data_IF_159337224348
#
_entry.id   IF_159337224348
#
_cell.length_a   1.000
_cell.length_b   1.000
_cell.length_c   1.000
_cell.angle_alpha   90.00
_cell.angle_beta   90.00
_cell.angle_gamma   90.00
#
_symmetry.space_group_name_H-M   'P 1'
#
loop_
_entity.id
_entity.type
_entity.pdbx_description
1 polymer ?
#
# COMPACT_ATOMS: atom_id res chain seq x y z
N UNK A 1 18.72 3.80 10.05
CA UNK A 1 17.25 3.76 10.36
C UNK A 1 17.16 2.50 11.25
N UNK A 2 17.67 2.45 13.12
CA UNK A 2 17.80 1.26 13.71
C UNK A 2 15.72 0.89 13.42
N UNK A 3 15.73 -0.48 14.46
CA UNK A 3 14.23 -1.01 14.55
C UNK A 3 13.17 0.07 14.78
N UNK A 4 13.58 0.63 16.52
CA UNK A 4 12.84 1.50 16.92
C UNK A 4 12.14 2.92 16.41
N UNK A 5 12.58 3.70 15.06
CA UNK A 5 12.13 4.05 14.47
C UNK A 5 11.27 3.29 13.05
N UNK A 6 11.67 2.12 12.65
CA UNK A 6 11.08 1.54 11.68
C UNK A 6 9.40 1.16 12.40
N UNK A 7 10.15 0.61 13.42
CA UNK A 7 8.76 0.23 14.50
C UNK A 7 7.92 1.37 14.35
N UNK A 8 8.65 2.65 14.66
CA UNK A 8 7.40 3.63 15.09
C UNK A 8 6.87 4.16 14.04
N UNK A 9 7.57 4.48 12.67
CA UNK A 9 7.10 4.42 11.34
C UNK A 9 5.79 3.76 10.74
N UNK A 10 5.65 2.53 11.42
CA UNK A 10 4.68 0.89 11.09
C UNK A 10 3.48 1.34 11.37
N UNK A 11 3.84 1.75 12.75
CA UNK A 11 2.64 2.29 13.83
C UNK A 11 2.12 2.77 13.61
N UNK A 12 3.12 4.18 13.51
CA UNK A 12 2.15 5.55 12.69
C UNK A 12 1.26 5.63 11.98
N UNK A 13 1.57 4.67 10.52
CA UNK A 13 0.97 4.82 9.59
C UNK A 13 -0.22 3.24 9.81
N UNK A 14 0.04 2.62 10.72
CA UNK A 14 -1.38 1.77 11.54
C UNK A 14 -2.61 2.92 11.91
N UNK A 15 -1.65 3.24 12.73
CA UNK A 15 -3.00 4.21 13.84
C UNK A 15 -3.94 5.59 12.77
N UNK A 16 -3.10 6.36 11.73
CA UNK A 16 -3.49 6.68 10.63
C UNK A 16 -4.49 5.94 10.07
N UNK A 17 -4.39 5.13 9.46
CA UNK A 17 -5.59 3.84 8.99
C UNK A 17 -6.49 3.94 9.55
N UNK A 18 -5.98 3.69 10.96
CA UNK A 18 -7.70 3.39 11.68
C UNK A 18 -7.98 4.76 12.19
N UNK A 19 -7.73 5.63 12.14
CA UNK A 19 -8.19 7.05 12.34
C UNK A 19 -9.21 7.44 10.61
N UNK A 20 -8.70 7.14 9.76
CA UNK A 20 -8.80 7.13 8.57
C UNK A 20 -10.26 6.40 7.89
N UNK A 21 -10.38 5.11 8.52
CA UNK A 21 -11.22 4.00 7.97
C UNK A 21 -12.18 4.03 9.34
N UNK A 22 -12.02 4.86 10.03
CA UNK A 22 -13.24 4.93 11.51
C UNK A 22 -13.65 6.09 11.18
N UNK A 23 -13.49 7.34 10.06
CA UNK A 23 -13.96 8.58 9.89
C UNK A 23 -14.95 8.19 8.84
N UNK A 24 -15.97 9.50 8.24
CA UNK A 24 -16.42 9.38 7.34
C UNK A 24 -15.64 9.02 6.22
N UNK A 25 -14.48 9.41 6.08
CA UNK A 25 -13.71 8.64 4.51
C UNK A 25 -13.87 7.55 4.34
N UNK A 26 -13.77 6.54 5.21
CA UNK A 26 -13.63 5.41 5.41
C UNK A 26 -12.53 5.00 4.08
N UNK A 27 -11.73 5.36 3.51
CA UNK A 27 -10.66 4.81 2.89
C UNK A 27 -9.85 5.90 2.57
N UNK A 28 -8.56 5.33 2.49
CA UNK A 28 -7.63 6.80 2.31
C UNK A 28 -7.53 6.66 0.17
N UNK A 29 -7.37 5.42 -0.16
CA UNK A 29 -7.67 5.29 -1.46
C UNK A 29 -6.51 5.40 -2.06
N UNK A 30 -5.30 6.08 -2.10
CA UNK A 30 -4.25 6.32 -2.93
C UNK A 30 -2.56 5.97 -1.67
N UNK A 31 -3.25 5.37 -0.83
CA UNK A 31 -2.21 5.01 0.38
C UNK A 31 -0.60 4.60 -0.64
N UNK A 32 0.62 5.54 -0.60
CA UNK A 32 1.96 5.22 -1.00
C UNK A 32 2.88 5.56 0.30
N UNK A 33 3.97 5.62 -0.27
CA UNK A 33 5.16 5.82 0.93
C UNK A 33 5.62 7.49 0.37
N UNK A 34 4.90 8.18 -0.40
CA UNK A 34 4.90 9.47 -1.10
C UNK A 34 3.59 10.32 -0.06
N UNK A 35 3.04 9.83 0.39
CA UNK A 35 1.84 10.09 1.05
C UNK A 35 2.49 10.15 2.77
N UNK A 36 3.32 9.78 2.71
CA UNK A 36 3.93 9.40 4.55
C UNK A 36 4.88 10.39 4.85
N UNK A 37 4.48 11.53 5.11
CA UNK A 37 5.59 13.02 5.39
C UNK A 37 5.73 12.54 7.20
N UNK A 38 6.98 13.11 7.01
CA UNK A 38 7.76 12.56 8.95
C UNK A 38 7.77 13.60 9.14
N UNK A 39 7.43 14.62 10.70
CA UNK A 39 7.82 16.06 10.56
C UNK A 39 9.08 15.48 12.09
N UNK A 40 9.37 17.04 12.18
CA UNK A 40 10.42 16.99 13.37
C UNK A 40 10.65 16.14 14.47
N UNK A 41 9.45 15.53 15.24
CA UNK A 41 9.46 15.00 16.04
C UNK A 41 9.52 13.74 15.98
N UNK A 42 9.59 13.23 14.44
CA UNK A 42 9.62 11.70 13.55
C UNK A 42 8.37 10.88 13.90
N UNK A 43 7.34 11.96 14.33
CA UNK A 43 6.40 11.09 13.59
C UNK A 43 5.75 11.09 12.27
N UNK A 44 5.41 9.83 11.65
CA UNK A 44 4.86 9.54 10.12
C UNK A 44 3.23 10.50 10.73
N UNK A 45 3.09 11.25 9.29
CA UNK A 45 1.70 11.46 9.57
C UNK A 45 1.46 11.14 7.68
N UNK A 46 0.40 10.58 7.59
CA UNK A 46 -0.57 10.36 6.43
C UNK A 46 -1.07 11.66 5.91
N UNK A 47 -0.73 12.25 4.32
CA UNK A 47 -1.44 12.95 3.49
C UNK A 47 -2.43 12.24 2.40
N UNK A 48 -2.82 13.32 1.91
CA UNK A 48 -3.49 12.89 0.61
C UNK A 48 -4.85 12.02 0.57
N UNK A 49 -5.51 11.97 1.47
CA UNK A 49 -6.71 11.32 1.68
C UNK A 49 -7.79 11.68 1.20
N UNK A 50 -8.43 11.01 0.62
CA UNK A 50 -10.76 12.03 0.57
C UNK A 50 -9.92 12.86 -0.80
N UNK A 51 -8.70 12.62 -1.29
CA UNK A 51 -8.20 13.44 -2.67
C UNK A 51 -9.36 12.51 -4.21
N UNK A 52 -9.73 11.83 -3.77
CA UNK A 52 -10.44 11.52 -5.57
C UNK A 52 -11.56 11.72 -5.26
N UNK A 53 -12.49 12.61 -4.18
CA UNK A 53 -13.60 13.29 -4.67
C UNK A 53 -13.32 14.51 -4.79
N UNK A 54 -12.00 14.90 -4.80
CA UNK A 54 -11.78 16.58 -5.52
C UNK A 54 -11.25 16.80 -6.32
N UNK A 55 -10.92 15.39 -7.43
CA UNK A 55 -10.27 15.45 -8.75
C UNK A 55 -11.36 14.98 -9.80
N UNK A 56 -11.50 16.49 -10.21
CA UNK A 56 -12.59 16.50 -11.36
C UNK A 56 -12.29 15.87 -12.75
N UNK A 57 -11.39 14.94 -13.23
CA UNK A 57 -10.58 14.98 -14.20
C UNK A 57 -11.88 14.39 -15.33
N UNK A 58 -11.66 15.44 -16.63
CA UNK A 58 -12.23 14.37 -17.61
C UNK A 58 -11.32 13.40 -17.97
N UNK A 59 -12.06 12.63 -19.21
CA UNK A 59 -11.64 11.11 -19.37
C UNK A 59 -10.35 11.67 -20.40
N UNK A 60 -9.94 12.70 -20.80
CA UNK A 60 -8.57 12.86 -21.26
C UNK A 60 -7.92 13.58 -20.97
N UNK A 61 -7.59 13.47 -19.12
CA UNK A 61 -7.04 13.92 -18.79
C UNK A 61 -6.60 13.02 -17.60
N UNK A 62 -7.55 11.77 -17.57
CA UNK A 62 -7.05 10.68 -17.03
C UNK A 62 -6.48 9.71 -18.02
N UNK A 63 -6.47 9.74 -19.24
CA UNK A 63 -5.67 9.33 -20.23
C UNK A 63 -4.24 9.41 -20.11
N UNK A 64 -4.36 10.62 -20.16
CA UNK A 64 -2.71 11.76 -20.12
C UNK A 64 -2.29 11.53 -18.70
N UNK A 65 -2.67 11.32 -17.74
CA UNK A 65 -2.36 10.99 -16.12
C UNK A 65 -1.49 9.82 -16.15
N UNK A 66 -2.19 8.59 -16.86
CA UNK A 66 -1.53 7.12 -16.89
C UNK A 66 -0.57 7.10 -18.31
N UNK A 67 -0.31 8.24 -19.38
CA UNK A 67 0.92 7.96 -19.82
C UNK A 67 2.15 8.90 -19.31
N UNK A 68 1.66 9.51 -17.64
CA UNK A 68 2.84 9.87 -17.28
C UNK A 68 3.73 8.79 -16.49
N UNK A 69 4.95 8.53 -16.45
CA UNK A 69 5.45 7.61 -15.75
C UNK A 69 5.72 8.04 -14.24
N UNK A 70 5.47 8.92 -13.74
CA UNK A 70 5.84 9.12 -12.31
C UNK A 70 3.95 8.74 -11.64
N UNK A 71 3.07 8.85 -12.28
CA UNK A 71 1.56 8.46 -12.05
C UNK A 71 1.55 6.88 -12.29
N UNK A 72 2.49 6.02 -13.00
CA UNK A 72 2.59 4.94 -13.37
C UNK A 72 3.23 4.09 -12.20
N UNK A 73 4.46 4.76 -11.78
CA UNK A 73 5.01 4.03 -10.31
C UNK A 73 4.61 4.33 -9.11
N UNK A 74 3.29 5.36 -9.28
CA UNK A 74 2.66 5.57 -8.01
C UNK A 74 1.55 4.17 -8.30
N UNK A 75 1.14 3.44 -8.76
CA UNK A 75 0.65 2.47 -9.34
C UNK A 75 1.05 1.06 -8.59
N UNK A 76 2.30 0.78 -8.43
CA UNK A 76 2.71 -0.22 -7.82
C UNK A 76 2.44 -0.54 -6.26
N UNK A 77 2.26 0.61 -5.56
CA UNK A 77 1.54 0.51 -4.44
C UNK A 77 -0.37 0.10 -4.61
N UNK A 78 -0.90 -0.08 -5.47
CA UNK A 78 -2.19 -0.05 -5.37
C UNK A 78 -2.51 -1.94 -5.46
N UNK A 79 -3.31 -2.05 -4.65
CA UNK A 79 -4.10 -3.62 -4.77
C UNK A 79 -4.15 -4.01 -6.41
N UNK A 80 -3.94 -5.07 -6.74
CA UNK A 80 -4.23 -5.38 -8.08
C UNK A 80 -5.95 -5.75 -8.25
N UNK A 81 -6.97 -6.05 -7.50
CA UNK A 81 -8.05 -5.78 -7.84
C UNK A 81 -8.51 -4.47 -8.04
N UNK A 82 -8.16 -3.56 -7.39
CA UNK A 82 -8.33 -1.90 -8.27
C UNK A 82 -7.32 -1.65 -9.53
N UNK A 83 -6.74 -2.57 -10.28
CA UNK A 83 -6.07 -2.39 -11.44
C UNK A 83 -6.48 -3.22 -12.33
N UNK A 84 -7.50 -4.09 -12.55
CA UNK A 84 -8.12 -4.93 -13.38
C UNK A 84 -9.03 -4.12 -14.22
N UNK A 85 -9.66 -3.19 -13.80
CA UNK A 85 -10.59 -2.50 -14.98
C UNK A 85 -10.13 -0.60 -14.75
N UNK A 86 -9.26 -0.70 -15.78
CA UNK A 86 -9.43 0.94 -16.04
C UNK A 86 -10.44 1.54 -15.93
N UNK A 87 -10.62 2.65 -14.60
CA UNK A 87 -12.04 3.14 -14.08
C UNK A 87 -11.88 4.37 -15.20
N UNK A 88 -12.83 4.31 -16.31
CA UNK A 88 -13.21 5.49 -17.31
C UNK A 88 -14.42 6.21 -16.96
N UNK A 89 -14.69 6.43 -15.93
CA UNK A 89 -15.05 7.73 -15.02
C UNK A 89 -14.80 8.26 -13.67
N UNK A 90 -14.72 8.75 -12.67
CA UNK A 90 -14.82 9.55 -11.71
C UNK A 90 -15.28 8.79 -10.30
N UNK A 91 -16.42 8.48 -10.87
CA UNK A 91 -17.46 7.36 -10.03
C UNK A 91 -16.64 6.25 -9.95
N UNK A 92 -16.51 5.10 -11.41
CA UNK A 92 -15.98 4.31 -11.12
C UNK A 92 -14.26 4.21 -10.91
N UNK A 93 -13.51 5.42 -10.32
CA UNK A 93 -12.39 5.18 -9.60
C UNK A 93 -12.57 5.59 -8.03
N UNK A 94 -13.58 6.41 -7.87
CA UNK A 94 -13.37 6.19 -6.47
C UNK A 94 -14.46 4.98 -5.59
N UNK A 95 -15.42 4.33 -6.43
CA UNK A 95 -15.79 2.73 -6.20
C UNK A 95 -15.22 1.53 -6.17
N UNK A 96 -13.61 2.01 -7.05
CA UNK A 96 -12.72 1.12 -7.34
C UNK A 96 -11.79 0.91 -5.71
N UNK A 97 -11.98 1.68 -4.89
CA UNK A 97 -11.16 1.96 -3.77
C UNK A 97 -11.52 0.97 -2.90
N UNK A 98 -10.90 0.24 -1.67
CA UNK A 98 -11.68 -0.07 -0.59
C UNK A 98 -10.22 -0.30 0.73
N UNK A 99 -11.21 -0.49 1.96
CA UNK A 99 -10.24 -0.54 3.30
C UNK A 99 -8.70 -1.55 3.27
N UNK A 100 -9.54 -2.99 2.36
CA UNK A 100 -8.28 -3.98 2.01
C UNK A 100 -7.25 -3.28 0.79
N UNK A 101 -7.63 -2.33 0.03
CA UNK A 101 -6.39 -2.45 -0.71
C UNK A 101 -5.60 -1.39 -0.03
N UNK A 102 -6.14 -0.20 1.45
CA UNK A 102 -4.96 0.37 1.94
C UNK A 102 -4.27 -0.53 2.75
N UNK A 103 -4.90 -1.70 2.97
CA UNK A 103 -4.01 -2.94 3.59
C UNK A 103 -3.23 -3.51 2.73
N UNK A 104 -3.68 -3.45 1.37
CA UNK A 104 -2.56 -4.23 0.60
C UNK A 104 -1.36 -2.92 0.41
N UNK A 105 -1.11 -1.92 0.11
CA UNK A 105 -0.97 -0.39 0.09
C UNK A 105 0.00 -0.22 1.19
N UNK A 106 -0.41 -0.68 2.45
CA UNK A 106 0.55 -0.83 3.31
C UNK A 106 1.52 -1.56 3.52
N UNK A 107 0.96 -3.21 3.02
CA UNK A 107 2.29 -3.67 2.96
C UNK A 107 3.44 -3.59 2.10
N UNK A 108 3.26 -2.79 1.37
CA UNK A 108 4.34 -1.94 0.23
C UNK A 108 5.13 -1.25 0.96
N UNK A 109 4.40 -0.06 1.53
CA UNK A 109 5.04 0.43 2.34
C UNK A 109 5.61 -0.31 3.86
N UNK A 110 5.87 -0.91 4.30
CA UNK A 110 6.24 -2.32 5.19
C UNK A 110 7.34 -2.52 4.33
N UNK A 111 7.00 -3.40 3.54
CA UNK A 111 8.45 -3.85 3.10
C UNK A 111 9.35 -2.57 2.57
N UNK A 112 8.98 -1.41 2.28
CA UNK A 112 9.96 -0.42 1.60
C UNK A 112 10.55 0.22 2.73
N UNK A 113 10.28 -0.08 4.33
CA UNK A 113 10.49 0.34 5.25
C UNK A 113 11.38 -0.64 6.09
N UNK A 114 11.43 -2.14 6.04
CA UNK A 114 11.89 -2.85 6.00
C UNK A 114 13.40 -2.74 5.12
N UNK A 115 13.26 -2.99 4.18
CA UNK A 115 14.68 -3.54 2.82
C UNK A 115 14.78 -1.86 3.35
N UNK A 116 14.67 -0.66 3.10
CA UNK A 116 15.10 0.63 2.97
C UNK A 116 15.42 0.70 1.47
N UNK A 117 13.83 0.20 0.98
CA UNK A 117 14.30 0.07 -0.51
C UNK A 117 12.97 0.38 -1.34
N UNK A 118 12.91 0.57 -2.72
CA UNK A 118 11.83 1.03 -3.24
C UNK A 118 10.72 -0.43 -3.69
N UNK A 119 9.97 -0.04 -3.87
CA UNK A 119 8.54 -1.20 -3.96
C UNK A 119 9.07 -1.95 -4.81
N UNK A 120 8.97 -3.51 -4.65
CA UNK A 120 9.58 -4.80 -5.02
C UNK A 120 10.96 -4.88 -5.67
N UNK A 121 11.81 -4.14 -5.18
CA UNK A 121 13.28 -3.98 -5.07
C UNK A 121 13.99 -5.20 -5.48
N UNK A 122 13.66 -6.38 -5.33
CA UNK A 122 14.58 -7.72 -5.31
C UNK A 122 14.41 -8.12 -6.69
N UNK A 123 13.37 -7.67 -7.41
CA UNK A 123 13.12 -8.14 -8.89
C UNK A 123 14.02 -7.29 -9.65
N UNK A 124 14.75 -6.17 -9.83
CA UNK A 124 15.12 -5.46 -10.15
C UNK A 124 14.83 -5.15 -11.30
N UNK A 125 13.26 -4.94 -11.81
CA UNK A 125 12.31 -4.31 -13.02
C UNK A 125 11.98 -3.28 -12.95
N UNK A 126 11.60 -2.46 -14.05
CA UNK A 126 11.08 -1.44 -14.34
C UNK A 126 9.64 -1.22 -13.67
N UNK A 127 9.24 -0.48 -13.07
CA UNK A 127 7.59 0.19 -12.64
C UNK A 127 6.62 0.00 -13.60
N UNK A 128 6.50 0.02 -15.15
CA UNK A 128 5.90 -0.67 -15.97
C UNK A 128 5.63 -2.10 -16.02
N UNK A 129 6.93 -2.91 -15.88
CA UNK A 129 6.79 -4.16 -15.58
C UNK A 129 6.55 -4.59 -14.41
N UNK A 130 6.70 -4.22 -13.36
CA UNK A 130 6.36 -4.39 -12.03
C UNK A 130 4.67 -4.19 -12.16
N UNK A 131 4.23 -2.94 -12.70
CA UNK A 131 2.72 -3.19 -12.77
C UNK A 131 1.69 -3.85 -13.72
N UNK A 132 2.61 -4.10 -14.55
CA UNK A 132 2.32 -5.86 -15.61
C UNK A 132 1.75 -6.60 -14.83
N UNK A 133 2.79 -6.98 -13.93
CA UNK A 133 2.48 -8.26 -13.24
C UNK A 133 2.07 -8.01 -11.83
N UNK A 134 1.68 -7.34 -11.37
CA UNK A 134 0.52 -6.39 -10.00
C UNK A 134 -0.38 -6.79 -11.06
N UNK A 135 -1.16 -6.19 -11.98
CA UNK A 135 -2.27 -6.77 -12.72
C UNK A 135 -2.57 -8.19 -13.46
N UNK A 136 -1.68 -8.81 -13.73
CA UNK A 136 -1.99 -10.14 -13.90
C UNK A 136 -2.07 -11.03 -13.04
N UNK A 137 -2.14 -10.83 -11.57
CA UNK A 137 -1.78 -11.22 -10.18
C UNK A 137 -3.38 -11.81 -10.03
N UNK A 138 -4.57 -11.39 -10.66
CA UNK A 138 -5.68 -11.65 -10.21
C UNK A 138 -6.23 -12.53 -11.60
N UNK A 139 -5.42 -12.69 -12.61
CA UNK A 139 -5.95 -13.94 -13.37
C UNK A 139 -5.78 -15.41 -13.13
N UNK A 140 -6.69 -15.94 -13.25
CA UNK A 140 -6.66 -17.23 -12.94
C UNK A 140 -5.99 -18.15 -13.71
N UNK A 141 -5.09 -18.84 -12.66
CA UNK A 141 -3.65 -20.08 -12.89
C UNK A 141 -2.44 -18.82 -12.76
N UNK A 142 -2.45 -17.66 -12.84
CA UNK A 142 -0.92 -16.73 -12.74
C UNK A 142 -0.67 -17.21 -11.45
N UNK A 143 0.74 -17.12 -10.50
CA UNK A 143 1.60 -16.66 -9.85
C UNK A 143 0.86 -15.33 -8.79
N UNK A 144 0.83 -15.47 -7.59
CA UNK A 144 0.61 -14.23 -7.33
C UNK A 144 2.28 -13.89 -7.40
N UNK A 145 2.08 -12.16 -7.99
CA UNK A 145 3.00 -11.01 -7.80
C UNK A 145 3.00 -10.21 -6.95
N UNK A 146 3.93 -10.71 -5.89
CA UNK A 146 4.24 -10.23 -4.42
C UNK A 146 5.72 -9.66 -4.13
N UNK A 147 5.88 -8.48 -3.32
CA UNK A 147 7.38 -8.22 -2.51
C UNK A 147 8.49 -9.49 -2.02
N UNK A 148 9.51 -9.44 -2.02
CA UNK A 148 10.05 -10.59 -1.60
C UNK A 148 10.97 -9.70 -0.55
N UNK A 149 10.48 -10.71 0.69
CA UNK A 149 11.57 -10.22 2.22
C UNK A 149 12.84 -11.28 2.47
N UNK A 150 13.66 -11.16 2.82
CA UNK A 150 14.78 -12.32 2.43
C UNK A 150 14.22 -12.84 4.32
N UNK A 151 14.28 -13.57 4.71
CA UNK A 151 14.47 -14.05 6.25
C UNK A 151 15.49 -13.37 7.15
N UNK A 152 16.53 -13.06 6.96
CA UNK A 152 17.42 -12.16 7.42
C UNK A 152 17.45 -10.73 7.49
N UNK A 153 15.85 -10.44 6.93
CA UNK A 153 15.60 -8.99 6.97
C UNK A 153 14.73 -8.30 7.90
N UNK A 154 14.47 -8.94 8.83
CA UNK A 154 13.42 -8.92 10.15
C UNK A 154 13.02 -10.19 10.70
N UNK A 155 12.15 -9.98 11.64
CA UNK A 155 11.56 -11.12 12.18
C UNK A 155 10.23 -11.98 11.13
N UNK A 156 10.01 -13.04 11.29
CA UNK A 156 9.74 -14.33 10.85
C UNK A 156 7.89 -13.53 10.56
N UNK A 157 7.59 -13.07 11.85
CA UNK A 157 6.25 -12.78 12.57
C UNK A 157 6.13 -11.15 11.62
N UNK A 158 7.02 -10.39 11.64
CA UNK A 158 6.75 -9.04 10.65
C UNK A 158 6.51 -9.68 9.09
N UNK A 159 7.69 -10.81 8.65
CA UNK A 159 7.51 -11.07 6.90
C UNK A 159 6.22 -11.27 6.88
N UNK A 160 5.50 -12.31 7.70
CA UNK A 160 4.18 -13.27 8.01
C UNK A 160 3.21 -12.30 7.49
N UNK A 161 3.19 -10.69 8.22
CA UNK A 161 2.12 -9.46 7.98
C UNK A 161 2.03 -9.13 6.99
N UNK A 162 3.27 -8.76 6.36
CA UNK A 162 3.68 -8.50 5.21
C UNK A 162 2.66 -8.90 4.20
N UNK A 163 3.20 -10.70 4.49
CA UNK A 163 2.65 -11.96 3.43
C UNK A 163 1.13 -12.04 3.19
N UNK A 164 0.30 -11.20 4.55
CA UNK A 164 -0.98 -11.24 4.41
C UNK A 164 -1.63 -9.94 4.06
N UNK A 165 -0.40 -8.92 4.03
CA UNK A 165 -1.22 -7.38 3.89
C UNK A 165 -1.55 -7.49 2.25
N UNK A 166 0.05 -8.36 1.59
CA UNK A 166 -0.05 -8.22 -0.46
C UNK A 166 -0.97 -9.42 -0.74
N UNK A 167 -1.66 -10.00 -0.06
CA UNK A 167 -2.41 -11.30 -0.84
C UNK A 167 -3.52 -10.92 -1.43
N UNK A 168 -3.38 -11.84 -2.59
CA UNK A 168 -4.36 -10.83 -4.11
C UNK A 168 -5.65 -10.88 -3.77
N UNK A 169 -5.96 -12.43 -2.55
CA UNK A 169 -7.78 -11.97 -2.40
C UNK A 169 -7.18 -11.36 -1.56
N UNK A 170 -8.34 -10.28 -1.55
CA UNK A 170 -9.02 -8.96 -0.56
C UNK A 170 -9.36 -9.24 0.71
N UNK A 171 -10.55 -10.32 0.56
CA UNK A 171 -10.84 -10.88 2.72
C UNK A 171 -10.01 -11.51 3.11
N UNK A 172 -8.64 -11.83 2.60
CA UNK A 172 -7.56 -12.48 3.22
C UNK A 172 -6.44 -11.37 3.87
N UNK A 173 -6.94 -10.30 3.30
CA UNK A 173 -5.92 -9.31 4.49
C UNK A 173 -6.20 -9.42 5.20
N UNK A 174 -5.74 -8.70 6.95
CA UNK A 174 -5.85 -8.23 8.04
C UNK A 174 -6.46 -7.00 7.96
N UNK A 175 -7.53 -7.18 8.72
CA UNK A 175 -7.98 -5.78 9.48
C UNK A 175 -6.55 -4.81 9.93
N UNK A 176 -7.22 -3.68 9.77
CA UNK A 176 -6.38 -2.64 11.00
C UNK A 176 -6.12 -2.71 11.85
N UNK A 177 -7.42 -3.20 12.51
CA UNK A 177 -7.72 -3.36 14.14
C UNK A 177 -6.72 -4.90 14.40
N UNK A 178 -6.01 -5.55 13.60
CA UNK A 178 -5.72 -7.07 13.65
C UNK A 178 -3.92 -6.79 13.65
N UNK A 179 -3.61 -5.85 12.11
CA UNK A 179 -2.18 -4.94 12.46
C UNK A 179 -1.82 -4.72 13.24
N UNK A 180 -2.42 -3.49 13.99
CA UNK A 180 -2.17 -2.95 15.37
C UNK A 180 -2.03 -4.01 16.39
N UNK A 181 -2.92 -5.32 16.66
CA UNK A 181 -2.95 -5.89 17.39
C UNK A 181 -1.13 -6.96 17.48
N UNK A 182 -0.84 -7.22 16.23
CA UNK A 182 0.41 -8.22 16.06
C UNK A 182 1.14 -7.07 16.62
N UNK A 183 1.50 -6.26 15.88
CA UNK A 183 2.78 -4.99 16.22
C UNK A 183 2.84 -4.60 17.96
N UNK A 184 1.89 -4.46 18.23
CA UNK A 184 1.55 -4.23 19.89
C UNK A 184 2.14 -5.50 20.54
N UNK A 185 2.11 -6.73 19.92
CA UNK A 185 2.76 -7.98 20.76
C UNK A 185 4.66 -8.16 20.18
N UNK A 186 4.85 -7.54 19.00
CA UNK A 186 6.63 -7.73 18.63
C UNK A 186 6.73 -5.96 19.36
N UNK A 187 6.45 -5.27 19.43
CA UNK A 187 6.67 -4.29 19.73
C UNK A 187 7.18 -4.11 21.24
N UNK A 188 6.65 -5.05 22.03
CA UNK A 188 7.35 -5.34 23.69
C UNK A 188 8.64 -6.04 23.90
N UNK A 189 9.16 -6.58 22.52
CA UNK A 189 10.40 -7.34 22.47
C UNK A 189 11.78 -6.38 21.79
N UNK A 190 11.02 -4.92 21.78
CA UNK A 190 11.84 -4.26 22.01
C UNK A 190 12.68 -3.36 22.86
#
# INVERSE_FOLDING_TARGET
MDWIVRFSFINDCIKSLQYIHGSSLKVHGRLNSLCCFIDSAFLLKLTDYGMDAFYDLTVAELWGARRDPEYRLAQVWKAPEHLVREASTQTEAINSVSTAGDVYSFGIIMQEVILRARPFSTYGMEPGELLEHVKKSTEKGQASFKPIIEESACSAELIGLCNKCYSVEPLKRPSVADLRKVLREQGRLL
#
